data_IF_779516201565
#
_entry.id   IF_779516201565
#
_cell.length_a   1.000
_cell.length_b   1.000
_cell.length_c   1.000
_cell.angle_alpha   90.00
_cell.angle_beta   90.00
_cell.angle_gamma   90.00
#
_symmetry.space_group_name_H-M   'P 1'
#
loop_
_entity.id
_entity.type
_entity.pdbx_description
1 polymer ?
#
# COMPACT_ATOMS: atom_id res chain seq x y z
N UNK A 1 -3.58 -20.89 11.37
CA UNK A 1 -4.45 -21.54 10.33
C UNK A 1 -4.24 -23.15 10.26
N UNK A 2 -4.48 -24.28 10.61
CA UNK A 2 -4.31 -25.43 10.55
C UNK A 2 -4.06 -26.15 9.21
N UNK A 3 -4.20 -25.71 7.97
CA UNK A 3 -4.32 -25.91 6.79
C UNK A 3 -4.04 -24.33 5.37
N UNK A 4 -3.08 -24.45 4.68
CA UNK A 4 -2.94 -23.12 3.61
C UNK A 4 -2.03 -22.25 3.98
N UNK A 5 -2.53 -21.40 2.89
CA UNK A 5 -1.72 -19.99 2.72
C UNK A 5 -2.83 -18.43 2.55
N UNK A 6 -2.08 -17.96 3.31
CA UNK A 6 -3.03 -16.74 2.42
C UNK A 6 -2.18 -15.79 2.66
N UNK A 7 -1.89 -15.02 1.00
CA UNK A 7 -1.44 -14.22 0.62
C UNK A 7 -1.85 -12.51 0.48
N UNK A 8 -1.25 -11.74 1.25
CA UNK A 8 -2.05 -10.06 0.93
C UNK A 8 -1.25 -9.23 0.23
N UNK A 9 -2.04 -8.31 -0.57
CA UNK A 9 -1.25 -7.61 -1.16
C UNK A 9 -1.65 -6.04 -0.62
N UNK A 10 -1.22 -5.15 -0.28
CA UNK A 10 -1.33 -3.89 0.27
C UNK A 10 -0.77 -2.90 -0.68
N UNK A 11 -1.22 -1.71 -1.32
CA UNK A 11 -1.56 -0.53 -1.73
C UNK A 11 -0.85 0.48 -0.60
N UNK A 12 0.03 1.14 -0.69
CA UNK A 12 0.70 2.64 0.07
C UNK A 12 0.84 3.67 -0.49
N UNK A 13 0.58 4.91 0.31
CA UNK A 13 1.11 5.67 -0.49
C UNK A 13 2.13 6.05 0.41
N UNK A 14 2.88 6.14 0.04
CA UNK A 14 4.89 6.64 0.45
C UNK A 14 5.20 7.72 1.21
N UNK A 15 4.33 8.69 0.91
CA UNK A 15 4.89 10.07 1.44
C UNK A 15 3.95 9.91 2.74
N UNK A 16 2.84 9.29 3.07
CA UNK A 16 1.88 9.24 3.78
C UNK A 16 1.70 7.73 5.06
N UNK A 17 2.22 7.20 3.89
CA UNK A 17 2.41 5.71 4.83
C UNK A 17 0.94 4.85 4.91
N UNK A 18 -0.39 5.87 4.71
CA UNK A 18 -1.49 5.34 3.96
C UNK A 18 -1.48 4.28 3.49
N UNK A 19 -2.48 3.03 3.95
CA UNK A 19 -2.33 1.72 3.41
C UNK A 19 -3.92 2.14 2.57
N UNK A 20 -3.97 2.57 1.35
CA UNK A 20 -5.01 3.01 0.19
C UNK A 20 -5.91 2.13 -0.15
N UNK A 21 -5.68 0.24 -0.43
CA UNK A 21 -6.04 -0.48 -0.46
C UNK A 21 -5.54 -1.72 -0.24
N UNK A 22 -6.42 -2.68 0.21
CA UNK A 22 -5.63 -4.29 0.80
C UNK A 22 -6.64 -5.41 0.00
N UNK A 23 -5.81 -6.47 -0.46
CA UNK A 23 -6.61 -7.94 -0.78
C UNK A 23 -6.15 -8.78 -0.09
N UNK A 24 -6.80 -10.17 0.48
CA UNK A 24 -6.49 -11.31 1.03
C UNK A 24 -6.73 -12.39 -0.12
N UNK A 25 -5.69 -13.06 -0.39
CA UNK A 25 -6.46 -14.03 -1.39
C UNK A 25 -5.60 -15.62 -0.69
N UNK A 26 -6.33 -17.07 -0.97
CA UNK A 26 -5.90 -18.12 -1.37
C UNK A 26 -5.22 -18.76 -2.29
N UNK A 27 -4.83 -17.85 -3.15
CA UNK A 27 -4.04 -18.43 -4.26
C UNK A 27 -3.18 -17.02 -4.90
N UNK A 28 -2.38 -17.09 -5.15
CA UNK A 28 -1.19 -16.30 -5.51
C UNK A 28 -1.43 -16.17 -7.25
N UNK A 29 -2.53 -15.56 -7.57
CA UNK A 29 -2.62 -15.15 -8.78
C UNK A 29 -2.28 -13.16 -8.89
N UNK A 30 -2.50 -13.12 -9.99
CA UNK A 30 -2.15 -11.26 -10.17
C UNK A 30 -3.39 -11.01 -9.51
N UNK A 31 -4.96 -11.67 -10.18
CA UNK A 31 -6.10 -10.87 -10.03
C UNK A 31 -6.19 -10.31 -8.73
N UNK A 32 -6.17 -10.69 -7.76
CA UNK A 32 -6.54 -10.12 -6.67
C UNK A 32 -5.52 -8.71 -6.35
N UNK A 33 -4.18 -8.66 -6.66
CA UNK A 33 -3.42 -8.21 -7.09
C UNK A 33 -3.92 -6.63 -7.68
N UNK A 34 -4.68 -6.54 -9.29
CA UNK A 34 -5.37 -5.85 -10.04
C UNK A 34 -6.60 -5.54 -9.25
N UNK A 35 -7.48 -6.47 -8.41
CA UNK A 35 -8.63 -5.68 -7.52
C UNK A 35 -8.03 -4.36 -6.37
N UNK A 36 -7.14 -4.93 -5.57
CA UNK A 36 -6.62 -3.77 -5.12
C UNK A 36 -5.87 -2.22 -5.51
N UNK A 37 -5.63 -2.62 -7.04
CA UNK A 37 -4.76 -1.75 -7.62
C UNK A 37 -6.26 -0.56 -8.26
N UNK A 38 -7.27 -1.44 -8.74
CA UNK A 38 -8.57 -0.57 -9.41
C UNK A 38 -9.40 -0.14 -7.83
N UNK A 39 -9.25 -0.95 -6.59
CA UNK A 39 -10.14 0.34 -6.08
C UNK A 39 -8.91 0.68 -5.24
N UNK A 40 -7.82 1.13 -5.45
CA UNK A 40 -7.26 2.38 -4.92
C UNK A 40 -7.39 3.59 -5.79
N UNK A 41 -7.03 2.84 -7.29
CA UNK A 41 -7.20 4.33 -8.55
C UNK A 41 -8.58 4.60 -8.28
N UNK A 42 -9.98 3.98 -8.06
CA UNK A 42 -11.03 4.23 -8.28
C UNK A 42 -11.10 5.42 -7.44
N UNK A 43 -10.62 5.30 -5.73
CA UNK A 43 -10.77 5.70 -4.52
C UNK A 43 -10.13 7.04 -4.05
N UNK A 44 -8.75 7.06 -4.87
CA UNK A 44 -7.69 8.26 -4.56
C UNK A 44 -7.19 8.65 -5.74
N UNK A 45 -7.52 7.78 -7.10
CA UNK A 45 -7.38 8.21 -8.43
C UNK A 45 -5.81 7.60 -8.65
N UNK A 46 -5.30 7.72 -10.08
CA UNK A 46 -4.13 7.32 -10.64
C UNK A 46 -2.89 7.70 -9.84
N UNK A 47 -1.92 7.31 -9.37
CA UNK A 47 -0.39 7.56 -8.92
C UNK A 47 0.44 8.10 -10.23
N UNK A 48 1.24 8.67 -9.99
CA UNK A 48 2.26 9.15 -11.44
C UNK A 48 2.92 7.87 -11.25
N UNK A 49 3.55 7.39 -10.42
CA UNK A 49 4.30 6.46 -10.27
C UNK A 49 3.71 5.46 -9.22
N UNK A 50 4.09 3.76 -9.64
CA UNK A 50 3.65 2.93 -9.38
C UNK A 50 5.21 2.15 -8.61
N UNK A 51 5.39 2.27 -7.33
CA UNK A 51 6.48 1.00 -7.14
C UNK A 51 5.91 -0.49 -6.46
N UNK A 52 7.02 -1.29 -7.19
CA UNK A 52 6.24 -2.90 -6.70
C UNK A 52 8.05 -3.54 -6.79
N UNK A 53 7.86 -4.87 -6.03
CA UNK A 53 8.63 -5.58 -6.53
C UNK A 53 8.94 -6.51 -7.26
N UNK A 54 10.22 -7.56 -7.58
CA UNK A 54 9.73 -8.43 -9.27
C UNK A 54 8.97 -9.70 -8.63
N UNK A 55 7.92 -9.42 -8.21
CA UNK A 55 7.29 -10.59 -7.55
C UNK A 55 6.03 -11.42 -9.12
N UNK A 56 6.13 -12.42 -9.55
CA UNK A 56 5.31 -12.99 -10.61
C UNK A 56 4.31 -12.12 -10.67
N UNK A 57 3.51 -11.68 -9.85
CA UNK A 57 1.97 -11.10 -9.71
C UNK A 57 2.44 -9.83 -10.28
N UNK A 58 3.66 -8.90 -10.10
CA UNK A 58 3.79 -7.67 -10.39
C UNK A 58 4.64 -7.69 -11.82
N UNK A 59 5.08 -8.70 -12.46
CA UNK A 59 5.65 -8.39 -13.63
C UNK A 59 4.32 -9.02 -14.57
N UNK A 60 3.49 -10.07 -14.10
CA UNK A 60 2.38 -10.15 -15.12
C UNK A 60 1.75 -9.19 -16.23
N UNK A 61 1.16 -9.88 -17.16
CA UNK A 61 0.20 -8.94 -18.19
C UNK A 61 -0.57 -8.52 -17.68
N UNK A 62 -1.32 -8.98 -16.86
CA UNK A 62 -2.84 -8.17 -16.45
C UNK A 62 -2.34 -7.08 -15.67
N UNK A 63 -1.27 -7.39 -14.70
CA UNK A 63 -0.76 -5.57 -13.60
C UNK A 63 0.16 -4.92 -14.71
N UNK A 64 0.88 -5.17 -15.20
CA UNK A 64 1.60 -4.09 -16.33
C UNK A 64 0.59 -3.75 -17.24
N UNK A 65 -0.02 -3.92 -17.73
CA UNK A 65 -1.15 -3.50 -18.77
C UNK A 65 -2.23 -2.82 -17.96
N UNK A 66 -2.81 -3.21 -16.80
CA UNK A 66 -3.36 -2.37 -16.25
C UNK A 66 -2.94 -0.80 -15.74
N UNK A 67 -1.90 -0.86 -15.21
CA UNK A 67 -1.16 0.34 -14.98
C UNK A 67 -0.62 0.99 -15.95
N UNK A 68 -0.49 0.78 -17.27
CA UNK A 68 0.07 1.19 -18.16
C UNK A 68 -1.29 1.75 -19.05
N UNK A 69 -2.43 1.26 -19.11
CA UNK A 69 -3.80 1.98 -19.70
C UNK A 69 -4.25 3.10 -18.71
N UNK A 70 -3.49 3.14 -17.30
CA UNK A 70 -4.34 4.16 -16.55
C UNK A 70 -2.99 5.41 -16.33
N UNK A 71 -2.12 4.99 -17.35
CA UNK A 71 -0.74 6.43 -17.55
C UNK A 71 -0.12 6.61 -16.58
N UNK A 72 -0.17 5.35 -15.52
CA UNK A 72 1.01 5.21 -14.12
C UNK A 72 2.63 4.48 -14.92
N UNK A 73 3.32 5.28 -14.26
CA UNK A 73 4.66 4.75 -14.44
C UNK A 73 4.90 3.76 -13.65
N UNK A 74 5.55 2.56 -14.23
CA UNK A 74 6.18 1.38 -13.39
C UNK A 74 7.67 1.29 -12.81
N UNK A 75 7.78 1.35 -11.32
CA UNK A 75 9.41 1.22 -10.83
C UNK A 75 9.50 0.28 -10.25
N UNK A 76 10.49 -0.96 -10.97
CA UNK A 76 10.38 -2.55 -10.06
C UNK A 76 12.01 -1.75 -9.31
N UNK A 77 11.63 -2.38 -8.05
CA UNK A 77 13.10 -2.60 -7.32
C UNK A 77 13.44 -3.69 -7.91
N UNK A 78 14.39 -3.53 -9.00
CA UNK A 78 16.01 -4.22 -8.87
C UNK A 78 16.84 -3.29 -10.00
N UNK A 79 18.22 -3.92 -10.51
CA UNK A 79 19.14 -3.42 -11.00
C UNK A 79 19.37 -2.59 -12.38
N UNK A 80 17.90 -1.66 -12.56
CA UNK A 80 17.48 -1.55 -13.70
C UNK A 80 17.37 -0.07 -13.12
N UNK A 81 18.02 1.46 -13.65
CA UNK A 81 18.72 2.75 -13.37
C UNK A 81 16.69 3.16 -13.59
N UNK A 82 16.06 3.29 -12.21
CA UNK A 82 15.06 4.31 -12.33
C UNK A 82 16.10 5.51 -11.43
N UNK A 83 16.25 6.95 -12.16
CA UNK A 83 16.61 8.10 -11.95
C UNK A 83 14.86 8.81 -11.56
N UNK A 84 14.66 8.54 -9.52
CA UNK A 84 13.83 9.34 -8.98
C UNK A 84 13.95 11.09 -10.11
N UNK A 85 12.72 11.67 -9.98
CA UNK A 85 12.44 13.26 -10.08
C UNK A 85 13.50 13.85 -9.43
N UNK A 86 14.05 14.96 -9.57
CA UNK A 86 14.98 15.33 -8.50
C UNK A 86 14.23 15.51 -7.13
N UNK A 87 13.03 15.98 -6.82
CA UNK A 87 12.31 16.43 -5.61
C UNK A 87 12.52 14.71 -4.88
N UNK A 88 11.86 13.78 -5.85
CA UNK A 88 12.04 12.35 -5.04
C UNK A 88 13.45 12.09 -4.51
N UNK A 89 14.04 11.73 -5.48
CA UNK A 89 15.69 11.70 -5.16
C UNK A 89 16.50 12.58 -4.05
N UNK A 90 16.40 13.95 -4.32
CA UNK A 90 17.02 14.85 -2.80
C UNK A 90 16.13 14.23 -1.53
N UNK A 91 15.23 13.36 -1.50
CA UNK A 91 14.64 12.80 0.00
C UNK A 91 14.58 11.33 0.03
N UNK A 92 14.76 10.81 -0.94
CA UNK A 92 15.51 9.52 -0.91
C UNK A 92 16.76 8.97 -1.51
N UNK A 93 17.92 9.18 -0.98
CA UNK A 93 19.11 8.75 -1.37
C UNK A 93 18.66 7.44 -2.60
N UNK A 94 18.95 6.91 -3.95
CA UNK A 94 19.52 6.13 -4.65
C UNK A 94 20.30 5.12 -3.74
N UNK A 95 19.85 3.72 -3.63
CA UNK A 95 20.07 2.46 -3.08
C UNK A 95 19.62 2.45 -1.84
N UNK A 96 18.86 3.06 -0.65
CA UNK A 96 18.21 2.44 0.28
C UNK A 96 16.80 2.05 -0.91
N UNK A 97 16.55 0.05 -0.11
CA UNK A 97 15.51 -0.23 -0.59
C UNK A 97 14.09 0.80 -0.58
N UNK A 98 13.55 0.22 -2.13
CA UNK A 98 12.43 1.02 -2.39
C UNK A 98 11.25 0.78 -1.84
N UNK A 99 11.33 -1.12 -1.53
CA UNK A 99 10.09 -0.98 -0.24
C UNK A 99 10.02 -1.18 0.84
N UNK A 100 10.95 -0.20 1.59
CA UNK A 100 11.47 -0.17 2.99
C UNK A 100 10.27 0.00 3.63
N UNK A 101 9.12 0.86 3.61
CA UNK A 101 7.91 1.24 4.33
C UNK A 101 6.86 0.52 3.88
N UNK A 102 7.19 -0.72 2.74
CA UNK A 102 6.17 -1.72 2.64
C UNK A 102 6.69 -3.21 3.59
N UNK A 103 8.02 -3.19 4.07
CA UNK A 103 8.72 -4.07 4.55
C UNK A 103 8.21 -4.11 6.31
N UNK A 104 8.88 -2.24 6.41
CA UNK A 104 8.09 -2.22 7.71
C UNK A 104 6.39 -2.28 8.34
N UNK A 105 5.71 -1.97 7.15
CA UNK A 105 4.17 -2.32 7.46
C UNK A 105 4.14 -3.70 7.77
N UNK A 106 4.39 -4.78 6.88
CA UNK A 106 4.59 -6.30 7.03
C UNK A 106 5.18 -6.72 8.36
N UNK A 107 6.29 -5.81 8.67
CA UNK A 107 7.06 -6.15 9.86
C UNK A 107 5.55 -6.04 11.08
N UNK A 108 5.05 -4.81 11.56
CA UNK A 108 4.35 -4.62 11.76
C UNK A 108 3.05 -5.44 12.00
N UNK A 109 2.35 -5.53 10.75
CA UNK A 109 1.33 -6.50 10.83
C UNK A 109 1.77 -8.01 11.37
N UNK A 110 2.43 -8.18 11.42
CA UNK A 110 3.39 -9.67 11.87
C UNK A 110 3.20 -9.58 13.11
N UNK A 111 3.75 -9.12 14.22
CA UNK A 111 3.98 -8.92 15.19
C UNK A 111 2.85 -8.19 16.00
N UNK A 112 2.19 -7.13 15.64
CA UNK A 112 0.90 -6.83 16.02
C UNK A 112 -0.53 -7.37 15.93
N UNK A 113 -0.69 -8.02 14.70
CA UNK A 113 -1.90 -8.72 14.44
C UNK A 113 -1.74 -10.66 13.73
N UNK A 114 -0.62 -11.01 13.46
CA UNK A 114 -0.40 -11.89 12.93
C UNK A 114 -0.07 -12.87 13.95
N UNK A 115 0.71 -12.79 14.45
CA UNK A 115 1.62 -13.25 15.79
C UNK A 115 0.46 -13.74 17.06
N UNK A 116 -0.17 -12.52 17.54
CA UNK A 116 -1.10 -12.63 18.50
C UNK A 116 -2.03 -13.76 18.27
N UNK A 117 -3.09 -13.73 17.60
CA UNK A 117 -4.12 -14.06 17.66
C UNK A 117 -3.87 -15.63 16.91
N UNK A 118 -4.02 -16.42 17.31
CA UNK A 118 -4.65 -18.25 16.74
C UNK A 118 -5.69 -17.94 15.80
N UNK A 119 -5.45 -17.51 14.74
CA UNK A 119 -6.84 -17.58 13.65
C UNK A 119 -7.10 -19.14 13.38
N UNK A 120 -8.11 -19.35 13.46
CA UNK A 120 -8.49 -20.65 12.62
C UNK A 120 -9.15 -20.45 11.28
N UNK A 121 -9.68 -19.83 10.90
CA UNK A 121 -10.13 -19.48 9.74
C UNK A 121 -10.03 -18.09 8.86
N UNK A 122 -9.55 -18.30 7.56
CA UNK A 122 -9.71 -17.40 6.67
C UNK A 122 -10.26 -16.03 6.82
N UNK A 123 -11.95 -16.18 7.13
CA UNK A 123 -12.61 -15.29 7.23
C UNK A 123 -12.14 -14.37 8.69
N UNK A 124 -11.89 -14.87 9.72
CA UNK A 124 -10.93 -14.15 10.90
C UNK A 124 -9.66 -13.67 10.39
N UNK A 125 -9.11 -14.54 9.64
CA UNK A 125 -8.12 -13.65 9.70
C UNK A 125 -7.81 -12.47 8.63
N UNK A 126 -9.07 -12.53 7.52
CA UNK A 126 -9.34 -11.16 7.24
C UNK A 126 -10.24 -9.87 7.74
N UNK A 127 -10.90 -10.51 9.18
CA UNK A 127 -11.57 -10.14 10.02
C UNK A 127 -10.22 -9.26 10.63
N UNK A 128 -9.50 -9.91 10.99
CA UNK A 128 -8.47 -9.16 11.96
C UNK A 128 -7.95 -8.36 11.23
N UNK A 129 -7.17 -8.93 10.05
CA UNK A 129 -6.27 -7.50 9.36
C UNK A 129 -6.86 -6.35 8.61
N UNK A 130 -8.49 -6.49 8.36
CA UNK A 130 -8.81 -5.22 8.51
C UNK A 130 -9.05 -4.74 9.65
N UNK A 131 -9.68 -4.85 10.77
CA UNK A 131 -9.38 -4.23 12.06
C UNK A 131 -8.08 -3.58 12.42
N UNK A 132 -6.86 -4.19 12.07
CA UNK A 132 -5.43 -3.57 12.32
C UNK A 132 -5.22 -2.68 11.13
N UNK A 133 -5.21 -3.14 9.99
CA UNK A 133 -5.26 -2.17 9.00
C UNK A 133 -6.29 -0.45 9.47
N UNK A 134 -7.49 -0.37 9.21
CA UNK A 134 -8.14 0.46 10.18
C UNK A 134 -7.71 1.31 11.58
N UNK A 135 -6.77 0.47 12.49
CA UNK A 135 -5.92 1.03 13.29
C UNK A 135 -4.60 1.69 13.06
N UNK A 136 -4.28 1.12 12.12
CA UNK A 136 -2.82 1.37 11.71
C UNK A 136 -2.92 2.86 10.61
N UNK A 137 -3.92 3.07 10.29
CA UNK A 137 -3.98 4.35 8.95
C UNK A 137 -5.13 5.19 10.17
N UNK A 138 -5.87 4.94 11.14
CA UNK A 138 -6.80 6.05 11.98
C UNK A 138 -6.13 6.30 13.36
N UNK A 139 -5.52 5.33 13.54
CA UNK A 139 -4.88 5.44 15.25
C UNK A 139 -3.63 5.68 15.45
N UNK A 140 -2.79 4.50 14.86
CA UNK A 140 -1.52 4.47 15.07
C UNK A 140 -0.51 5.68 14.90
N UNK A 141 0.08 5.97 15.72
CA UNK A 141 1.03 7.30 15.81
C UNK A 141 2.60 6.85 15.13
N UNK A 142 2.73 7.51 14.40
CA UNK A 142 4.11 6.99 13.47
C UNK A 142 5.04 8.23 13.91
N UNK A 143 6.22 7.89 14.22
CA UNK A 143 7.20 9.37 14.24
C UNK A 143 7.45 9.84 13.32
N UNK A 144 7.83 9.26 12.52
CA UNK A 144 7.97 9.84 11.03
C UNK A 144 7.11 11.12 10.31
N UNK A 145 6.06 11.15 11.06
CA UNK A 145 5.03 11.77 10.64
C UNK A 145 4.44 12.60 11.74
N UNK A 146 5.33 13.01 12.70
CA UNK A 146 5.59 13.84 14.11
C UNK A 146 4.27 13.35 14.75
N UNK A 147 4.37 11.62 15.08
CA UNK A 147 3.49 11.34 16.05
C UNK A 147 1.88 11.38 15.63
N UNK A 148 1.32 11.73 14.01
CA UNK A 148 0.06 11.78 13.37
C UNK A 148 -0.08 10.33 12.60
N UNK A 149 -1.33 9.30 12.43
CA UNK A 149 -1.72 8.61 11.92
C UNK A 149 -1.73 8.58 10.44
N UNK A 150 -1.38 8.14 9.81
CA UNK A 150 -1.16 7.68 8.51
C UNK A 150 -2.47 8.89 7.55
N UNK A 151 -3.55 8.30 8.01
CA UNK A 151 -4.90 9.07 7.50
C UNK A 151 -5.23 10.62 7.57
N UNK A 152 -4.61 11.27 8.92
CA UNK A 152 -4.78 12.31 9.04
C UNK A 152 -3.74 13.23 8.25
N UNK A 153 -2.33 12.53 8.32
CA UNK A 153 -1.33 13.36 7.43
C UNK A 153 -1.62 13.20 6.15
N UNK A 154 -2.61 12.21 5.34
CA UNK A 154 -2.88 12.22 3.61
C UNK A 154 -3.99 13.27 3.55
N UNK A 155 -4.97 13.16 3.86
CA UNK A 155 -5.89 14.61 3.91
C UNK A 155 -5.26 15.58 4.40
N UNK A 156 -4.66 16.06 5.35
CA UNK A 156 -4.27 17.62 5.39
C UNK A 156 -3.46 17.96 4.25
N UNK A 157 -2.62 16.94 3.08
CA UNK A 157 -2.04 17.13 2.29
C UNK A 157 -2.59 17.20 0.77
N UNK A 158 -3.82 17.01 1.05
CA UNK A 158 -4.75 16.67 0.13
C UNK A 158 -5.55 18.22 0.09
N UNK A 159 -5.90 18.58 1.12
CA UNK A 159 -6.20 20.55 1.37
C UNK A 159 -5.53 21.09 0.94
N UNK A 160 -4.42 20.73 1.78
CA UNK A 160 -3.11 21.52 1.10
C UNK A 160 -3.13 21.64 -0.55
N UNK A 161 -2.84 20.89 -1.13
CA UNK A 161 -2.65 20.54 -2.60
C UNK A 161 -3.85 20.84 -3.58
N UNK A 162 -5.17 20.65 -3.38
CA UNK A 162 -6.36 21.27 -3.71
C UNK A 162 -6.99 21.83 -2.85
N UNK A 163 -7.09 23.29 -2.15
CA UNK A 163 -7.75 24.32 -1.75
C UNK A 163 -8.93 24.41 -2.15
N UNK A 164 -9.80 24.13 -2.97
CA UNK A 164 -10.75 24.69 -3.86
C UNK A 164 -11.69 23.29 -3.70
N UNK A 165 -11.11 21.94 -3.38
CA UNK A 165 -11.87 20.94 -3.75
C UNK A 165 -12.13 20.84 -2.36
N UNK A 166 -13.06 21.00 -1.43
CA UNK A 166 -14.08 20.61 -0.53
C UNK A 166 -14.56 19.23 -0.87
N UNK A 167 -13.78 18.21 -0.36
CA UNK A 167 -13.81 17.26 -0.25
C UNK A 167 -15.11 16.65 0.98
N UNK A 168 -16.67 16.52 0.46
CA UNK A 168 -18.12 16.35 1.15
C UNK A 168 -17.42 14.94 2.20
N UNK A 169 -17.03 15.54 3.89
CA UNK A 169 -16.90 14.50 4.22
C UNK A 169 -18.23 13.85 4.65
N UNK A 170 -17.86 11.99 4.39
CA UNK A 170 -19.21 11.54 4.56
C UNK A 170 -18.84 10.91 5.77
N UNK A 171 -20.16 11.59 7.16
CA UNK A 171 -20.02 10.66 7.60
C UNK A 171 -20.14 9.53 8.32
#
# INVERSE_FOLDING_TARGET
MRRGFLYLVAIMDWHTRKVLAWRISNTLEAEFCVDALNEAIHKFGPPEIMNTDQGSQFTSFAWTDRLRRSGIRISMDGKGRFLPSRDIAARYPAGQGINIFVERLWRSLKYECVYLPAWETGSEARDGVRKWIEFYNHKRPHSALGGKPPAVVYWQRIETTNPDQQVQRVA
#
